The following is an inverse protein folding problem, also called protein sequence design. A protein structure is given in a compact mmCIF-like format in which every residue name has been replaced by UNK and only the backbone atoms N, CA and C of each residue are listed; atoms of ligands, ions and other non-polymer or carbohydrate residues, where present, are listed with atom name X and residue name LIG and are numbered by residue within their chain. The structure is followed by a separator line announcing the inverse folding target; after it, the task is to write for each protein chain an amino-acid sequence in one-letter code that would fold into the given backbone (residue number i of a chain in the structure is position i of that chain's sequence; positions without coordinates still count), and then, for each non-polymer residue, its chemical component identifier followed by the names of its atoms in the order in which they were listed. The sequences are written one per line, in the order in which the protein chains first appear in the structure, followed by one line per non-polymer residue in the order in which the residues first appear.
data_IF_195500347054
#
_entry.id   IF_195500347054
#
_cell.length_a   1.000
_cell.length_b   1.000
_cell.length_c   1.000
_cell.angle_alpha   90.00
_cell.angle_beta   90.00
_cell.angle_gamma   90.00
#
_symmetry.space_group_name_H-M   'P 1'
#
loop_
_entity.id
_entity.type
_entity.pdbx_description
1 polymer ?
#
# COMPACT_ATOMS: atom_id res chain seq x y z
N UNK A 1 18.11 -3.34 9.26
CA UNK A 1 17.33 -3.04 9.86
C UNK A 1 15.91 -3.38 9.12
N UNK A 2 14.70 -4.22 9.55
CA UNK A 2 13.58 -4.34 8.86
C UNK A 2 13.23 -2.74 8.53
N UNK A 3 12.77 -2.61 7.27
CA UNK A 3 11.88 -1.29 7.15
C UNK A 3 10.85 -1.09 7.58
N UNK A 4 11.05 0.54 8.50
CA UNK A 4 9.16 0.75 9.33
C UNK A 4 8.45 0.95 7.99
N UNK A 5 8.53 1.79 6.66
CA UNK A 5 7.26 1.95 5.77
C UNK A 5 6.45 0.36 5.42
N UNK A 6 7.85 -0.39 5.54
CA UNK A 6 7.11 -2.01 4.91
C UNK A 6 6.23 -2.26 6.44
N UNK A 7 6.29 -2.15 6.88
CA UNK A 7 5.78 -2.36 8.35
C UNK A 7 4.69 -1.99 8.90
N UNK A 8 4.59 -0.37 8.20
CA UNK A 8 2.98 0.11 8.39
C UNK A 8 1.89 -0.40 7.18
N UNK A 9 2.70 -0.73 6.43
CA UNK A 9 2.02 -1.29 4.78
C UNK A 9 1.48 -1.98 5.29
N UNK A 10 2.19 -3.51 5.98
CA UNK A 10 1.67 -4.66 6.45
C UNK A 10 0.66 -4.40 7.79
N UNK A 11 1.00 -3.65 8.41
CA UNK A 11 -0.21 -3.31 9.54
C UNK A 11 -1.51 -2.67 8.82
N UNK A 12 -1.58 -2.05 8.22
CA UNK A 12 -2.44 -1.25 7.15
C UNK A 12 -3.42 -2.75 6.44
N UNK A 13 -2.69 -3.99 6.08
CA UNK A 13 -3.35 -4.67 5.71
C UNK A 13 -3.84 -5.63 6.32
N UNK A 14 -3.00 -6.05 7.57
CA UNK A 14 -3.48 -7.12 8.62
C UNK A 14 -5.12 -6.35 9.42
N UNK A 15 -4.47 -5.03 9.49
CA UNK A 15 -5.86 -4.62 10.83
C UNK A 15 -6.94 -3.20 9.91
N UNK A 16 -6.31 -2.50 8.77
CA UNK A 16 -7.68 -1.53 8.27
C UNK A 16 -9.13 -2.66 7.58
N UNK A 17 -9.64 -1.82 7.74
CA UNK A 17 -11.07 -2.00 7.11
C UNK A 17 -11.45 -1.65 5.49
N UNK A 18 -9.90 -1.12 4.93
CA UNK A 18 -10.16 -0.59 3.61
C UNK A 18 -9.68 -1.55 2.67
N UNK A 19 -10.32 -1.68 1.39
CA UNK A 19 -10.19 -2.68 0.60
C UNK A 19 -8.75 -2.04 -0.11
N UNK A 20 -8.61 -1.33 -0.53
CA UNK A 20 -7.49 -0.74 -1.16
C UNK A 20 -6.74 -0.07 -0.20
N UNK A 21 -5.23 -0.03 -0.84
CA UNK A 21 -4.56 1.03 0.04
C UNK A 21 -3.92 1.32 -0.74
N UNK A 22 -2.49 2.57 -0.70
CA UNK A 22 -2.05 3.32 -1.58
C UNK A 22 -0.58 3.38 -1.00
N UNK A 23 -0.09 2.73 -1.82
CA UNK A 23 1.95 3.27 -0.80
C UNK A 23 3.01 3.47 -2.15
N UNK A 24 3.66 4.49 -1.67
CA UNK A 24 4.68 5.24 -2.66
C UNK A 24 5.73 4.02 -2.48
N UNK A 25 5.95 3.56 -4.47
CA UNK A 25 6.65 2.90 -4.93
C UNK A 25 8.15 3.34 -4.49
N UNK A 26 8.85 4.20 -4.77
CA UNK A 26 9.61 4.37 -4.14
C UNK A 26 10.72 4.61 -2.98
N UNK A 27 9.52 3.68 -2.07
CA UNK A 27 10.60 3.99 -0.96
C UNK A 27 10.70 2.06 -0.39
N UNK A 28 10.73 1.44 -1.42
CA UNK A 28 9.87 -0.20 -1.46
C UNK A 28 11.26 -0.55 -2.10
N UNK A 29 12.03 -1.81 -1.92
CA UNK A 29 12.63 -2.54 -3.20
C UNK A 29 11.86 -3.55 -3.54
N UNK A 30 11.91 -4.26 -4.50
CA UNK A 30 11.21 -5.69 -5.53
C UNK A 30 10.51 -6.40 -4.63
N UNK A 31 12.06 -7.26 -3.76
CA UNK A 31 11.54 -7.87 -2.72
C UNK A 31 10.36 -7.96 -1.90
N UNK A 32 10.32 -6.70 -1.17
CA UNK A 32 9.46 -6.01 0.15
C UNK A 32 7.97 -5.67 -1.21
N UNK A 33 7.90 -5.44 -2.30
CA UNK A 33 7.26 -5.40 -3.10
C UNK A 33 6.45 -6.46 -3.26
N UNK A 34 6.85 -7.67 -3.55
CA UNK A 34 6.80 -8.55 -3.88
C UNK A 34 5.68 -9.56 -2.75
N UNK A 35 6.68 -9.23 -1.55
CA UNK A 35 6.19 -9.91 0.27
C UNK A 35 5.07 -9.11 0.07
N UNK A 36 4.69 -7.73 -0.04
CA UNK A 36 3.05 -7.25 0.28
C UNK A 36 2.22 -7.77 -0.59
N UNK A 37 2.53 -8.00 -2.20
CA UNK A 37 1.53 -8.78 -3.21
C UNK A 37 1.15 -9.60 -2.56
N UNK A 38 1.80 -10.72 -1.88
CA UNK A 38 1.60 -11.76 -1.53
C UNK A 38 0.71 -12.33 -0.62
N UNK A 39 1.06 -11.01 0.41
CA UNK A 39 0.14 -10.75 1.76
C UNK A 39 -0.97 -9.78 1.21
N UNK A 40 -1.67 -8.92 0.42
CA UNK A 40 -2.50 -8.21 0.33
C UNK A 40 -3.31 -9.65 -0.31
N UNK A 41 -3.14 -10.24 -1.42
CA UNK A 41 -3.86 -11.19 -1.93
C UNK A 41 -4.30 -11.89 -1.00
N UNK A 42 -3.45 -12.68 -0.23
CA UNK A 42 -3.95 -13.29 1.31
C UNK A 42 -5.24 -12.77 2.78
N UNK A 43 -5.27 -11.68 2.20
CA UNK A 43 -5.69 -10.75 3.09
C UNK A 43 -6.96 -10.20 2.65
N UNK A 44 -7.47 -10.29 1.05
CA UNK A 44 -8.22 -9.94 0.24
C UNK A 44 -8.66 -7.88 0.09
N UNK A 45 -6.95 -8.04 -0.12
CA UNK A 45 -6.76 -6.02 -0.12
C UNK A 45 -6.40 -6.03 -1.30
N UNK A 46 -6.40 -4.83 -1.94
CA UNK A 46 -5.53 -4.41 -3.56
C UNK A 46 -4.26 -3.36 -3.11
N UNK A 47 -3.30 -3.49 -3.38
CA UNK A 47 -2.24 -2.78 -3.14
C UNK A 47 -2.37 -2.12 -4.50
N UNK A 48 -2.09 -0.47 -4.38
CA UNK A 48 -1.47 0.03 -5.78
C UNK A 48 -0.56 0.89 -5.25
N UNK A 49 0.77 0.75 -5.89
CA UNK A 49 2.13 0.91 -5.95
C UNK A 49 2.35 2.27 -6.75
N UNK A 50 2.03 3.66 -6.44
CA UNK A 50 1.88 4.91 -6.52
C UNK A 50 3.13 5.44 -6.94
N UNK A 51 3.46 6.37 -7.58
CA UNK A 51 4.26 7.44 -7.55
C UNK A 51 3.64 8.30 -6.62
N UNK A 52 4.79 9.63 -6.55
CA UNK A 52 4.24 10.75 -5.64
C UNK A 52 2.90 11.32 -6.24
N UNK A 53 3.19 11.70 -7.52
CA UNK A 53 2.56 12.57 -8.26
C UNK A 53 1.24 11.71 -8.44
N UNK A 54 0.95 10.42 -8.42
CA UNK A 54 -0.31 9.62 -8.70
C UNK A 54 -1.03 9.73 -7.40
N UNK A 55 -0.02 9.42 -6.32
CA UNK A 55 -0.92 9.63 -4.56
C UNK A 55 -1.51 11.04 -4.42
N UNK A 56 -0.93 12.39 -4.61
CA UNK A 56 -0.92 14.13 -4.53
C UNK A 56 -2.19 13.87 -5.74
N UNK A 57 -2.29 13.35 -6.89
CA UNK A 57 -3.53 14.51 -7.81
C UNK A 57 -4.65 13.19 -7.85
N UNK A 58 -4.67 12.24 -7.40
CA UNK A 58 -5.77 11.05 -7.13
C UNK A 58 -7.09 11.88 -7.59
N UNK A 59 -7.88 12.41 -8.13
CA UNK A 59 -9.01 12.98 -8.12
C UNK A 59 -10.22 12.40 -8.30
N UNK A 60 -9.86 11.17 -8.19
CA UNK A 60 -11.31 10.24 -8.46
C UNK A 60 -11.32 9.10 -6.86
N UNK A 61 -11.31 9.92 -6.00
CA UNK A 61 -11.54 9.65 -4.91
C UNK A 61 -13.33 9.39 -4.64
N UNK A 62 -13.83 8.22 -5.53
CA UNK A 62 -15.23 7.26 -4.92
C UNK A 62 -15.18 6.15 -4.61
N UNK A 63 -13.99 5.53 -4.03
CA UNK A 63 -13.36 4.36 -3.79
C UNK A 63 -12.82 4.72 -2.18
N UNK A 64 -12.98 4.16 -0.81
CA UNK A 64 -12.65 4.27 0.02
C UNK A 64 -11.28 3.69 -0.10
N UNK A 65 -10.13 4.34 -0.35
CA UNK A 65 -9.01 4.33 -0.29
C UNK A 65 -8.33 4.79 0.91
N UNK A 66 -6.88 3.79 1.50
CA UNK A 66 -6.10 4.40 2.60
C UNK A 66 -4.64 4.82 1.92
N UNK A 67 -4.55 5.56 2.20
CA UNK A 67 -2.72 6.50 1.80
C UNK A 67 -2.03 6.44 2.59
N UNK A 68 -1.12 5.81 2.76
CA UNK A 68 0.51 5.12 3.37
C UNK A 68 1.53 6.20 3.27
N UNK A 69 1.78 6.57 4.04
CA UNK A 69 2.76 8.13 3.65
C UNK A 69 4.29 8.06 4.50
#
# INVERSE_FOLDING_TARGET
MRNAYERDIIKAILESDYKTIMVFKSKLMNSQISFIDVMAVEYNKKIIFGSIKEILFNENINENILVIR
#
